data_IF_618917257891
#
_entry.id   IF_618917257891
#
_cell.length_a   1.000
_cell.length_b   1.000
_cell.length_c   1.000
_cell.angle_alpha   90.00
_cell.angle_beta   90.00
_cell.angle_gamma   90.00
#
_symmetry.space_group_name_H-M   'P 1'
#
loop_
_entity.id
_entity.type
_entity.pdbx_description
1 polymer ?
#
# COMPACT_ATOMS: atom_id res chain seq x y z
N UNK A 1 6.62 -10.95 11.78
CA UNK A 1 6.64 -12.27 10.31
C UNK A 1 7.13 -11.35 8.87
N UNK A 2 6.36 -10.93 8.09
CA UNK A 2 6.65 -9.85 6.97
C UNK A 2 7.87 -8.86 7.33
N UNK A 3 7.63 -7.77 8.50
CA UNK A 3 8.67 -6.96 9.02
C UNK A 3 9.98 -7.19 8.64
N UNK A 4 9.93 -8.88 9.58
CA UNK A 4 11.03 -9.28 9.72
C UNK A 4 11.54 -10.10 8.06
N UNK A 5 11.20 -10.28 7.51
CA UNK A 5 11.90 -10.50 6.25
C UNK A 5 12.20 -9.30 5.69
N UNK A 6 11.31 -8.44 5.46
CA UNK A 6 11.83 -6.87 5.44
C UNK A 6 12.76 -6.44 5.79
N UNK A 7 13.48 -6.28 6.79
CA UNK A 7 13.84 -5.95 7.37
C UNK A 7 15.50 -6.74 7.03
N UNK A 8 15.39 -8.27 7.23
CA UNK A 8 16.37 -8.96 7.13
C UNK A 8 17.13 -8.68 5.56
N UNK A 9 16.08 -8.37 4.52
CA UNK A 9 16.38 -8.85 3.45
C UNK A 9 17.13 -7.65 2.96
N UNK A 10 16.94 -6.40 3.46
CA UNK A 10 17.52 -4.49 3.53
C UNK A 10 18.88 -4.60 4.42
N UNK A 11 18.69 -4.86 5.52
CA UNK A 11 20.01 -5.22 6.17
C UNK A 11 20.60 -5.57 6.63
N UNK A 12 19.76 -6.60 7.84
CA UNK A 12 20.06 -7.61 8.38
C UNK A 12 19.59 -8.35 9.64
N UNK A 13 19.55 -10.02 9.99
CA UNK A 13 19.08 -10.26 10.65
C UNK A 13 18.71 -9.40 11.90
N UNK A 14 19.77 -9.01 12.42
CA UNK A 14 19.23 -8.23 13.42
C UNK A 14 18.22 -7.12 13.71
N UNK A 15 18.12 -6.41 12.24
CA UNK A 15 17.36 -5.40 12.20
C UNK A 15 16.33 -6.33 11.75
N UNK A 16 16.31 -7.09 11.45
CA UNK A 16 14.51 -7.85 11.36
C UNK A 16 14.15 -8.05 12.16
N UNK A 17 14.47 -8.50 13.13
CA UNK A 17 14.21 -9.15 14.85
C UNK A 17 14.09 -7.68 15.81
N UNK A 18 14.71 -6.71 15.68
CA UNK A 18 14.48 -5.59 15.53
C UNK A 18 13.23 -4.54 15.82
N UNK A 19 12.92 -4.92 14.11
CA UNK A 19 12.20 -4.31 13.76
C UNK A 19 10.66 -5.19 14.04
N UNK A 20 10.60 -6.58 14.12
CA UNK A 20 9.50 -6.72 14.70
C UNK A 20 9.08 -7.11 15.62
N UNK A 21 10.22 -7.17 16.67
CA UNK A 21 9.78 -6.73 18.22
C UNK A 21 9.29 -4.88 18.31
N UNK A 22 9.86 -4.13 17.45
CA UNK A 22 9.35 -2.84 17.76
C UNK A 22 7.58 -2.93 17.51
N UNK A 23 7.26 -3.58 16.10
CA UNK A 23 5.74 -3.78 15.56
C UNK A 23 4.75 -4.93 16.43
N UNK A 24 5.43 -5.55 16.98
CA UNK A 24 4.63 -6.68 18.22
C UNK A 24 4.35 -5.69 19.43
N UNK A 25 5.49 -4.73 20.29
CA UNK A 25 4.88 -3.96 21.08
C UNK A 25 4.29 -3.07 20.89
N UNK A 26 4.35 -2.52 19.60
CA UNK A 26 3.70 -1.26 19.27
C UNK A 26 2.07 -0.82 20.24
N UNK A 27 2.23 0.07 20.11
CA UNK A 27 0.98 0.28 20.96
C UNK A 27 -0.31 0.66 19.70
N UNK A 28 -0.18 0.79 18.97
CA UNK A 28 -1.01 0.93 17.71
C UNK A 28 -1.43 0.00 17.26
N UNK A 29 -0.36 -0.73 16.79
CA UNK A 29 -0.54 -2.31 16.16
C UNK A 29 -1.61 -3.24 16.77
N UNK A 30 -1.36 -2.96 18.32
CA UNK A 30 -2.01 -3.78 19.47
C UNK A 30 -3.66 -3.39 19.23
N UNK A 31 -3.76 -2.19 19.31
CA UNK A 31 -4.75 -1.40 19.23
C UNK A 31 -5.79 -1.61 17.95
N UNK A 32 -5.21 -0.97 16.94
CA UNK A 32 -5.88 -1.82 15.64
C UNK A 32 -6.17 -3.15 15.36
N UNK A 33 -5.22 -4.13 16.11
CA UNK A 33 -5.75 -5.30 15.88
C UNK A 33 -7.06 -6.20 16.53
N UNK A 34 -6.67 -5.64 18.01
CA UNK A 34 -7.80 -5.95 18.86
C UNK A 34 -9.24 -5.55 18.61
N UNK A 35 -9.57 -4.44 17.93
CA UNK A 35 -10.40 -3.99 17.16
C UNK A 35 -10.67 -4.22 16.16
N UNK A 36 -10.56 -5.01 15.48
CA UNK A 36 -10.33 -5.55 13.87
C UNK A 36 -10.06 -4.75 13.04
N UNK A 37 -9.89 -3.39 13.01
CA UNK A 37 -9.71 -2.34 12.13
C UNK A 37 -8.99 -2.72 11.24
N UNK A 38 -9.85 -2.25 9.88
CA UNK A 38 -9.56 -2.77 8.37
C UNK A 38 -7.96 -2.23 7.98
N UNK A 39 -7.50 -1.07 8.58
CA UNK A 39 -6.20 -0.72 8.78
C UNK A 39 -5.09 -1.47 8.87
N UNK A 40 -5.53 -2.37 9.67
CA UNK A 40 -4.65 -3.82 10.30
C UNK A 40 -3.89 -4.86 9.27
N UNK A 41 -4.34 -4.63 8.28
CA UNK A 41 -3.98 -5.90 7.42
C UNK A 41 -2.99 -4.67 6.15
N UNK A 42 -2.92 -3.65 6.03
CA UNK A 42 -1.69 -2.94 5.56
C UNK A 42 -0.66 -3.16 5.92
N UNK A 43 -0.72 -3.30 7.56
CA UNK A 43 0.62 -3.63 8.40
C UNK A 43 1.40 -4.85 8.20
N UNK A 44 0.72 -6.09 7.13
CA UNK A 44 1.40 -7.44 6.67
C UNK A 44 1.43 -7.40 5.29
N UNK A 45 0.15 -6.83 4.53
CA UNK A 45 0.53 -7.07 3.37
C UNK A 45 1.77 -5.80 2.14
N UNK A 46 1.48 -4.65 3.01
CA UNK A 46 2.55 -3.71 2.38
C UNK A 46 4.13 -4.25 2.62
N UNK A 47 4.29 -4.46 4.03
CA UNK A 47 5.70 -5.47 3.98
C UNK A 47 6.11 -6.66 2.91
N UNK A 48 4.74 -6.94 2.84
CA UNK A 48 5.04 -8.65 2.15
C UNK A 48 4.81 -8.46 0.76
N UNK A 49 4.29 -7.44 0.09
CA UNK A 49 4.27 -6.52 -1.34
C UNK A 49 5.86 -6.17 -1.84
N UNK A 50 6.15 -5.42 -0.75
CA UNK A 50 7.86 -4.68 -0.62
C UNK A 50 8.58 -6.03 -0.90
N UNK A 51 8.61 -6.97 -0.19
CA UNK A 51 9.34 -8.07 0.21
C UNK A 51 9.81 -8.94 -1.17
N UNK A 52 8.35 -8.97 -1.53
CA UNK A 52 8.10 -9.79 -2.72
C UNK A 52 9.15 -9.27 -4.19
N UNK A 53 8.19 -7.58 -4.23
CA UNK A 53 8.98 -6.76 -5.41
C UNK A 53 10.82 -7.15 -5.00
N UNK A 54 11.19 -6.95 -4.09
CA UNK A 54 12.44 -7.08 -4.02
C UNK A 54 13.09 -8.40 -4.68
N UNK A 55 12.65 -9.48 -3.89
CA UNK A 55 12.76 -11.04 -4.03
C UNK A 55 12.81 -11.16 -5.64
N UNK A 56 11.75 -10.24 -6.15
CA UNK A 56 11.49 -10.43 -8.07
C UNK A 56 12.87 -9.88 -8.79
N UNK A 57 13.25 -8.98 -8.05
CA UNK A 57 14.41 -7.58 -8.75
C UNK A 57 15.71 -8.32 -8.53
N UNK A 58 16.26 -9.04 -7.30
CA UNK A 58 17.38 -9.58 -7.26
C UNK A 58 17.48 -10.87 -7.95
N UNK A 59 16.40 -11.60 -8.05
CA UNK A 59 16.69 -13.12 -9.61
C UNK A 59 17.22 -12.34 -10.32
N UNK A 60 18.70 -13.24 -11.10
CA UNK A 60 18.80 -13.51 -12.10
C UNK A 60 18.04 -13.50 -13.34
N UNK A 61 18.31 -12.49 -14.50
CA UNK A 61 17.94 -13.08 -15.89
C UNK A 61 17.80 -14.40 -15.86
N UNK A 62 18.38 -15.17 -15.83
CA UNK A 62 18.70 -16.89 -16.28
C UNK A 62 17.54 -17.29 -15.43
N UNK A 63 16.88 -17.35 -14.32
CA UNK A 63 15.65 -17.83 -13.60
C UNK A 63 14.30 -17.11 -13.47
N UNK A 64 13.95 -16.62 -15.03
CA UNK A 64 12.93 -15.89 -15.26
C UNK A 64 11.70 -16.21 -14.60
N UNK A 65 11.05 -17.50 -14.71
CA UNK A 65 9.90 -18.13 -14.00
C UNK A 65 9.93 -18.02 -12.83
N UNK A 66 10.95 -17.89 -11.77
CA UNK A 66 10.98 -17.45 -10.85
C UNK A 66 10.83 -16.31 -10.23
N UNK A 67 11.50 -15.44 -11.08
CA UNK A 67 11.47 -13.91 -11.13
C UNK A 67 9.75 -13.65 -11.46
N UNK A 68 8.94 -14.18 -12.07
CA UNK A 68 7.43 -14.07 -12.75
C UNK A 68 6.78 -14.63 -11.43
N UNK A 69 7.03 -15.73 -10.66
CA UNK A 69 6.35 -15.98 -9.90
C UNK A 69 6.26 -14.74 -8.47
N UNK A 70 7.40 -14.25 -8.09
CA UNK A 70 7.76 -13.48 -7.32
C UNK A 70 7.35 -12.04 -7.63
N UNK A 71 6.92 -11.34 -8.74
CA UNK A 71 6.86 -10.44 -9.36
C UNK A 71 4.86 -10.17 -9.14
N UNK A 72 4.42 -11.58 -9.87
CA UNK A 72 3.01 -12.01 -9.79
C UNK A 72 2.35 -11.55 -8.08
N UNK A 73 3.05 -12.62 -7.51
CA UNK A 73 3.17 -12.72 -5.90
C UNK A 73 3.18 -10.74 -5.35
N UNK A 74 4.45 -10.30 -6.19
CA UNK A 74 3.91 -9.25 -5.72
C UNK A 74 2.72 -8.23 -6.14
N UNK A 75 2.03 -8.47 -7.27
CA UNK A 75 1.75 -7.48 -7.65
C UNK A 75 0.09 -7.90 -7.14
N UNK A 76 0.26 -9.29 -6.41
CA UNK A 76 -1.56 -9.74 -5.62
C UNK A 76 -1.35 -9.10 -4.33
N UNK A 77 0.00 -8.84 -3.90
CA UNK A 77 -0.32 -8.20 -1.85
C UNK A 77 -0.30 -6.47 -2.90
N UNK A 78 0.29 -6.03 -3.28
CA UNK A 78 0.04 -4.56 -3.84
C UNK A 78 -1.69 -4.25 -3.75
N UNK A 79 -2.09 -5.53 -5.13
CA UNK A 79 -3.26 -5.28 -5.33
C UNK A 79 -5.03 -5.38 -3.92
N UNK A 80 -4.26 -6.66 -2.98
CA UNK A 80 -5.17 -6.53 -1.65
C UNK A 80 -4.73 -5.92 -0.86
N UNK A 81 -3.44 -4.81 -0.91
CA UNK A 81 -3.50 -3.64 0.07
C UNK A 81 -4.14 -2.68 -0.67
N UNK A 82 -3.89 -2.20 -1.34
CA UNK A 82 -5.40 -1.67 -2.38
C UNK A 82 -6.78 -1.42 -1.76
N UNK A 83 -7.17 -2.70 -1.68
CA UNK A 83 -8.50 -2.81 -0.82
C UNK A 83 -8.83 -3.35 0.33
N UNK A 84 -7.58 -2.78 1.02
CA UNK A 84 -8.11 -3.04 2.48
C UNK A 84 -8.56 -2.01 3.29
N UNK A 85 -8.52 -0.89 2.97
CA UNK A 85 -8.72 0.42 3.94
C UNK A 85 -9.36 1.83 2.93
N UNK A 86 -10.14 2.42 2.99
CA UNK A 86 -10.45 3.94 2.23
C UNK A 86 -8.93 4.80 2.20
N UNK A 87 -8.10 5.23 2.67
CA UNK A 87 -7.07 5.60 2.94
C UNK A 87 -6.40 4.99 1.64
N UNK A 88 -6.07 3.79 1.74
CA UNK A 88 -5.42 2.92 1.27
C UNK A 88 -5.67 3.17 -0.63
N UNK A 89 -6.27 3.29 -0.85
CA UNK A 89 -7.24 3.87 -2.25
C UNK A 89 -6.31 4.53 -3.14
N UNK A 90 -5.47 5.32 -2.27
CA UNK A 90 -4.71 6.50 -2.56
C UNK A 90 -3.27 6.56 -2.26
N UNK A 91 -2.87 5.89 -1.14
CA UNK A 91 -1.54 5.68 0.04
C UNK A 91 -0.85 4.53 -1.17
N UNK A 92 -1.57 3.67 -1.38
CA UNK A 92 -0.83 2.46 -1.76
C UNK A 92 -0.66 2.81 -3.09
N UNK A 93 -1.16 2.97 -4.32
CA UNK A 93 -0.82 3.58 -5.73
C UNK A 93 0.30 4.79 -5.57
N UNK A 94 0.41 5.46 -5.07
CA UNK A 94 1.02 6.12 -4.65
C UNK A 94 2.43 5.79 -4.49
N UNK A 95 1.95 4.83 -3.46
CA UNK A 95 3.81 4.67 -2.48
C UNK A 95 4.16 3.29 -3.30
N UNK A 96 3.39 2.71 -4.10
CA UNK A 96 4.02 1.39 -5.24
C UNK A 96 4.71 2.34 -6.41
N UNK A 97 3.70 3.70 -7.23
CA UNK A 97 4.43 4.18 -7.76
C UNK A 97 6.25 4.92 -7.32
N UNK A 98 6.02 5.21 -6.40
CA UNK A 98 7.04 6.08 -5.57
C UNK A 98 8.29 4.93 -5.59
N UNK A 99 7.89 3.92 -5.01
CA UNK A 99 9.13 2.59 -5.27
C UNK A 99 9.58 2.45 -6.34
N UNK A 100 8.38 2.39 -7.38
CA UNK A 100 8.89 1.46 -9.23
C UNK A 100 9.71 2.97 -9.74
N UNK A 101 8.81 4.23 -9.45
CA UNK A 101 9.89 5.54 -10.09
C UNK A 101 11.60 5.30 -9.08
N UNK A 102 11.58 5.10 -7.81
CA UNK A 102 12.77 4.90 -7.61
C UNK A 102 13.80 3.71 -8.02
N UNK A 103 13.16 2.61 -8.04
CA UNK A 103 14.50 1.92 -8.54
C UNK A 103 14.50 1.69 -10.13
N UNK A 104 13.58 2.58 -11.06
CA UNK A 104 13.64 2.79 -13.01
C UNK A 104 14.69 3.44 -12.55
N UNK A 105 15.07 4.39 -11.88
CA UNK A 105 15.57 5.57 -11.86
C UNK A 105 16.89 5.24 -11.56
N UNK A 106 17.67 4.11 -10.56
CA UNK A 106 18.45 3.97 -9.72
C UNK A 106 19.29 2.35 -10.44
N UNK A 107 18.18 1.77 -11.11
CA UNK A 107 18.41 0.60 -11.22
C UNK A 107 19.43 0.07 -12.82
N UNK A 108 20.79 -0.27 -12.61
CA UNK A 108 20.99 -0.31 -13.82
C UNK A 108 20.68 -1.34 -15.19
N UNK A 109 19.47 -1.81 -14.40
CA UNK A 109 18.92 -2.97 -15.23
C UNK A 109 17.09 -2.31 -15.69
N UNK A 110 17.36 -0.84 -15.69
CA UNK A 110 16.01 -0.11 -15.83
C UNK A 110 15.07 -1.01 -16.81
N UNK A 111 15.55 -1.42 -17.78
CA UNK A 111 14.53 -2.12 -18.59
C UNK A 111 13.73 -3.58 -18.78
N UNK A 112 14.67 -4.42 -17.98
CA UNK A 112 14.04 -5.59 -17.46
C UNK A 112 13.43 -5.47 -16.35
N UNK A 113 13.60 -4.60 -15.08
CA UNK A 113 12.96 -3.95 -13.99
C UNK A 113 11.61 -3.25 -14.31
N UNK A 114 11.49 -2.22 -15.25
CA UNK A 114 10.35 -1.86 -15.58
C UNK A 114 9.65 -2.72 -16.35
N UNK A 115 9.77 -3.78 -17.14
CA UNK A 115 9.00 -5.20 -17.30
C UNK A 115 8.69 -5.54 -16.05
N UNK A 116 9.46 -5.88 -15.23
CA UNK A 116 9.04 -7.12 -14.29
C UNK A 116 7.74 -5.69 -13.31
N UNK A 117 7.98 -4.47 -12.95
CA UNK A 117 7.60 -3.73 -12.28
C UNK A 117 6.08 -3.39 -12.92
N UNK A 118 6.18 -3.00 -14.20
CA UNK A 118 4.65 -2.73 -15.03
C UNK A 118 4.12 -3.90 -14.68
N UNK A 119 4.42 -5.33 -14.93
CA UNK A 119 4.02 -6.72 -14.82
C UNK A 119 3.04 -6.61 -12.94
N UNK A 120 4.12 -6.08 -12.27
CA UNK A 120 3.70 -6.34 -10.58
C UNK A 120 2.36 -5.18 -11.08
N UNK A 121 2.54 -3.96 -11.08
CA UNK A 121 1.39 -3.16 -11.27
C UNK A 121 0.46 -3.32 -11.87
N UNK A 122 0.17 -4.40 -13.05
CA UNK A 122 -0.84 -4.67 -14.05
C UNK A 122 -1.77 -5.41 -13.25
N UNK A 123 -1.05 -6.66 -12.50
CA UNK A 123 -1.57 -7.77 -11.45
C UNK A 123 -1.80 -7.03 -10.50
N UNK A 124 -1.41 -5.95 -9.70
CA UNK A 124 -2.06 -5.05 -8.85
C UNK A 124 -3.67 -4.89 -9.29
N UNK A 125 -3.77 -4.08 -10.43
CA UNK A 125 -5.02 -3.90 -11.27
C UNK A 125 -5.80 -4.50 -11.13
N UNK A 126 -5.31 -5.86 -11.94
CA UNK A 126 -6.37 -6.78 -11.93
C UNK A 126 -7.15 -7.62 -10.54
N UNK A 127 -6.09 -7.34 -9.70
CA UNK A 127 -6.72 -7.97 -8.14
C UNK A 127 -7.42 -7.10 -7.73
N UNK A 128 -7.24 -5.34 -7.62
CA UNK A 128 -8.20 -4.98 -7.28
C UNK A 128 -9.25 -4.15 -8.24
N UNK A 129 -9.63 -4.62 -9.60
CA UNK A 129 -10.41 -4.72 -10.64
C UNK A 129 -11.75 -5.14 -9.99
N UNK A 130 -12.14 -5.68 -9.37
CA UNK A 130 -13.29 -5.70 -8.58
C UNK A 130 -14.24 -4.76 -8.17
N UNK A 131 -13.02 -4.04 -7.02
CA UNK A 131 -13.17 -2.86 -6.21
C UNK A 131 -13.62 -1.58 -7.16
N UNK A 132 -12.44 -1.04 -8.45
CA UNK A 132 -12.22 -0.44 -8.90
C UNK A 132 -13.75 -0.14 -9.65
N UNK A 133 -13.89 -1.52 -10.46
CA UNK A 133 -15.03 -1.41 -10.99
C UNK A 133 -16.43 -1.02 -10.04
N UNK A 134 -16.44 -1.63 -8.78
CA UNK A 134 -17.33 -1.09 -7.74
C UNK A 134 -17.41 0.15 -7.82
N UNK A 135 -16.70 0.72 -7.33
CA UNK A 135 -16.70 2.17 -6.98
C UNK A 135 -17.29 3.18 -8.47
N UNK A 136 -16.63 2.78 -9.64
CA UNK A 136 -17.01 3.01 -10.71
C UNK A 136 -18.16 3.23 -11.41
N UNK A 137 -18.95 1.87 -11.09
CA UNK A 137 -20.14 1.53 -11.54
C UNK A 137 -21.46 1.81 -10.44
N UNK A 138 -21.41 2.34 -9.24
CA UNK A 138 -21.60 2.81 -8.21
C UNK A 138 -20.93 3.82 -7.29
N UNK A 139 -21.03 4.55 -8.40
CA UNK A 139 -20.34 5.97 -8.23
C UNK A 139 -21.19 6.82 -6.88
N UNK A 140 -22.72 7.06 -7.38
CA UNK A 140 -23.53 8.09 -6.49
C UNK A 140 -23.71 7.37 -5.22
N UNK A 141 -23.43 6.11 -4.92
CA UNK A 141 -23.29 5.62 -3.68
C UNK A 141 -22.07 5.71 -2.74
N UNK A 142 -20.70 5.94 -3.74
CA UNK A 142 -19.81 6.09 -3.19
C UNK A 142 -19.72 7.80 -2.44
N UNK A 143 -20.31 8.43 -3.63
CA UNK A 143 -20.70 10.10 -2.91
C UNK A 143 -21.40 10.41 -2.12
N UNK A 144 -22.80 9.28 -1.84
CA UNK A 144 -23.63 9.59 -0.77
C UNK A 144 -22.59 9.36 0.69
N UNK A 145 -21.99 8.32 0.94
CA UNK A 145 -21.20 7.84 2.12
C UNK A 145 -20.30 9.43 2.20
N UNK A 146 -19.56 10.12 1.20
CA UNK A 146 -18.63 11.18 1.04
C UNK A 146 -19.79 12.39 1.82
N UNK A 147 -20.84 12.62 1.41
CA UNK A 147 -21.71 13.86 1.99
C UNK A 147 -22.04 12.96 2.97
N UNK A 148 -22.49 11.84 3.44
CA UNK A 148 -22.44 11.69 5.07
C UNK A 148 -21.59 12.40 6.34
N UNK A 149 -20.26 11.77 5.66
CA UNK A 149 -18.97 12.28 6.38
C UNK A 149 -18.51 14.08 6.40
N UNK A 150 -18.81 14.50 5.32
CA UNK A 150 -18.98 16.23 5.01
C UNK A 150 -20.28 16.81 5.64
N UNK A 151 -21.10 16.23 5.91
CA UNK A 151 -22.68 16.94 6.25
C UNK A 151 -23.16 17.23 4.67
N UNK A 152 -22.91 17.29 4.14
CA UNK A 152 -23.76 17.74 2.76
C UNK A 152 -22.75 19.05 2.18
N UNK A 153 -22.07 19.74 3.33
CA UNK A 153 -21.39 20.79 2.82
C UNK A 153 -20.89 20.72 1.88
N UNK A 154 -20.62 21.85 0.65
CA UNK A 154 -19.84 21.88 -0.50
C UNK A 154 -18.59 21.82 0.25
N UNK A 155 -17.09 21.43 0.11
CA UNK A 155 -16.11 21.17 0.15
C UNK A 155 -15.72 22.41 -0.87
N UNK A 156 -15.64 23.96 0.00
CA UNK A 156 -14.96 25.13 -0.52
C UNK A 156 -13.52 25.40 0.37
N UNK A 157 -12.23 25.59 -0.25
CA UNK A 157 -11.15 25.93 0.39
C UNK A 157 -11.44 27.09 1.43
N UNK A 158 -12.41 27.92 1.50
CA UNK A 158 -13.00 28.67 2.42
C UNK A 158 -13.67 27.98 3.57
N UNK A 159 -14.22 27.08 3.21
CA UNK A 159 -15.11 26.63 4.80
C UNK A 159 -14.46 25.25 5.18
N UNK A 160 -13.50 24.83 4.33
CA UNK A 160 -12.48 24.05 4.96
C UNK A 160 -11.72 24.49 6.26
N UNK A 161 -11.23 25.89 5.76
CA UNK A 161 -10.33 26.57 6.77
C UNK A 161 -10.98 27.00 7.58
N UNK A 162 -11.96 27.91 7.40
CA UNK A 162 -12.94 27.93 8.65
C UNK A 162 -13.52 26.59 9.74
N UNK A 163 -13.60 25.90 9.21
CA UNK A 163 -13.76 24.78 9.88
C UNK A 163 -12.85 24.61 10.77
N UNK A 164 -11.58 24.23 10.02
CA UNK A 164 -10.50 23.99 10.43
C UNK A 164 -10.16 24.88 11.72
N UNK A 165 -9.65 26.13 11.54
CA UNK A 165 -9.71 26.69 12.61
C UNK A 165 -10.48 27.07 13.51
N UNK A 166 -11.76 26.68 13.70
CA UNK A 166 -12.68 26.49 14.63
C UNK A 166 -12.95 25.26 15.32
N UNK A 167 -12.22 24.18 15.34
CA UNK A 167 -11.55 23.41 15.53
C UNK A 167 -10.93 23.38 16.54
N UNK A 168 -9.28 24.54 16.23
CA UNK A 168 -8.53 24.93 17.42
C UNK A 168 -9.09 25.87 18.32
N UNK A 169 -10.78 26.56 17.92
CA UNK A 169 -11.00 27.61 18.95
C UNK A 169 -11.89 27.12 20.09
N UNK A 170 -11.04 27.64 21.40
CA UNK A 170 -11.37 26.93 22.61
C UNK A 170 -12.57 27.42 23.20
N UNK A 171 -13.83 28.31 22.64
CA UNK A 171 -14.31 28.66 22.74
C UNK A 171 -14.89 29.76 23.69
#
# INVERSE_FOLDING_TARGET
GAVYLLGRAWASEKLGLLSALILAVSPWHLLFSRWANQGILMTLFIPLALWATWRALEISEDKRLKSLAWILLAGMFWGISWNTYAPARLFVPLFMASIFLIQIAFSPRRFSDGIRLVLAGLTSVAVASPFILDILFHWEETQTRLKFLTGGEPLTWGGFLLNYLKHWDPG
#
